data_IF_807103583544
#
_entry.id   IF_807103583544
#
_cell.length_a   1.000
_cell.length_b   1.000
_cell.length_c   1.000
_cell.angle_alpha   90.00
_cell.angle_beta   90.00
_cell.angle_gamma   90.00
#
_symmetry.space_group_name_H-M   'P 1'
#
loop_
_entity.id
_entity.type
_entity.pdbx_description
1 polymer ?
#
# COMPACT_ATOMS: atom_id res chain seq x y z
N UNK A 1 -12.21 13.56 8.45
CA UNK A 1 -13.46 14.85 8.80
C UNK A 1 -14.65 14.60 8.81
N UNK A 2 -15.45 13.48 8.46
CA UNK A 2 -16.37 12.97 9.35
C UNK A 2 -16.73 12.71 10.58
N UNK A 3 -15.54 11.95 10.90
CA UNK A 3 -15.45 11.57 12.65
C UNK A 3 -15.21 12.57 13.46
N UNK A 4 -14.37 14.10 13.21
CA UNK A 4 -14.11 14.71 13.99
C UNK A 4 -15.32 15.81 14.02
N UNK A 5 -16.41 15.95 13.02
CA UNK A 5 -16.91 16.53 13.29
C UNK A 5 -18.31 15.93 14.32
N UNK A 6 -18.57 14.44 13.94
CA UNK A 6 -19.38 14.08 15.07
C UNK A 6 -18.44 13.90 16.56
N UNK A 7 -17.68 13.71 16.67
CA UNK A 7 -17.03 13.96 17.72
C UNK A 7 -17.60 15.38 18.67
N UNK A 8 -17.20 16.91 17.76
CA UNK A 8 -17.69 17.93 18.44
C UNK A 8 -19.29 18.21 18.38
N UNK A 9 -19.64 17.36 17.74
CA UNK A 9 -21.96 17.61 17.58
C UNK A 9 -22.23 18.08 16.84
N UNK A 10 -21.12 17.74 15.18
CA UNK A 10 -21.92 18.33 14.08
C UNK A 10 -22.34 17.48 12.89
N UNK A 11 -23.45 17.37 13.34
CA UNK A 11 -24.09 16.29 12.41
C UNK A 11 -24.03 15.86 10.95
N UNK A 12 -24.86 17.74 10.97
CA UNK A 12 -24.78 17.68 9.55
C UNK A 12 -23.84 17.91 8.28
N UNK A 13 -22.15 18.36 9.12
CA UNK A 13 -21.16 18.36 8.36
C UNK A 13 -20.20 16.71 8.86
N UNK A 14 -20.61 15.89 9.70
CA UNK A 14 -20.54 14.53 9.88
C UNK A 14 -20.77 14.07 8.36
N UNK A 15 -22.09 14.03 8.14
CA UNK A 15 -22.88 13.89 7.06
C UNK A 15 -22.36 13.93 5.43
N UNK A 16 -22.05 15.18 5.86
CA UNK A 16 -21.53 15.99 4.43
C UNK A 16 -20.08 15.34 4.05
N UNK A 17 -19.38 15.03 4.87
CA UNK A 17 -17.72 14.73 5.03
C UNK A 17 -17.67 13.20 4.08
N UNK A 18 -18.74 12.69 5.15
CA UNK A 18 -19.24 11.20 4.94
C UNK A 18 -19.80 10.90 3.39
N UNK A 19 -20.50 11.50 2.70
CA UNK A 19 -21.02 11.11 1.60
C UNK A 19 -20.15 11.25 0.62
N UNK A 20 -19.38 12.50 0.56
CA UNK A 20 -18.18 13.41 -0.22
C UNK A 20 -17.11 12.44 -0.15
N UNK A 21 -17.01 11.81 1.22
CA UNK A 21 -15.95 10.38 0.62
C UNK A 21 -15.67 9.23 0.35
N UNK A 22 -17.37 8.60 0.80
CA UNK A 22 -17.10 7.36 -0.38
C UNK A 22 -17.67 8.18 -1.76
N UNK A 23 -18.55 9.12 -1.95
CA UNK A 23 -18.12 9.34 -3.52
C UNK A 23 -16.63 9.41 -4.27
N UNK A 24 -15.73 9.80 -3.35
CA UNK A 24 -14.67 10.15 -4.07
C UNK A 24 -13.85 9.01 -3.65
N UNK A 25 -14.27 8.22 -2.96
CA UNK A 25 -13.81 6.42 -2.79
C UNK A 25 -13.89 5.36 -4.12
N UNK A 26 -15.28 5.96 -4.52
CA UNK A 26 -15.85 5.17 -5.77
C UNK A 26 -15.19 5.54 -6.92
N UNK A 27 -14.84 7.15 -6.59
CA UNK A 27 -14.18 7.60 -7.99
C UNK A 27 -12.90 7.10 -7.81
N UNK A 28 -12.12 7.27 -7.06
CA UNK A 28 -10.62 6.50 -7.14
C UNK A 28 -10.51 5.12 -7.24
N UNK A 29 -11.27 4.68 -6.69
CA UNK A 29 -11.61 2.68 -7.24
C UNK A 29 -11.64 2.68 -9.11
N UNK A 30 -12.55 3.33 -9.43
CA UNK A 30 -12.74 3.05 -10.93
C UNK A 30 -11.78 4.03 -11.52
N UNK A 31 -11.04 5.05 -11.09
CA UNK A 31 -9.76 5.74 -12.15
C UNK A 31 -8.27 5.33 -11.47
N UNK A 32 -8.36 5.19 -10.10
CA UNK A 32 -6.68 4.80 -10.03
C UNK A 32 -6.66 3.06 -10.08
N UNK A 33 -7.41 2.35 -9.93
CA UNK A 33 -7.46 0.96 -9.93
C UNK A 33 -6.65 0.91 -11.93
N UNK A 34 -5.83 -0.25 -11.90
CA UNK A 34 -5.41 -0.41 -12.72
C UNK A 34 -6.95 -1.55 -13.70
N UNK A 35 -6.99 -1.42 -15.31
CA UNK A 35 -8.25 -2.10 -15.52
C UNK A 35 -8.64 -3.66 -15.08
N UNK A 36 -7.39 -4.37 -14.36
CA UNK A 36 -7.47 -5.81 -13.63
C UNK A 36 -8.32 -6.07 -12.85
N UNK A 37 -8.22 -4.39 -12.23
CA UNK A 37 -7.86 -4.41 -10.64
C UNK A 37 -6.50 -4.83 -9.80
N UNK A 38 -5.85 -5.77 -10.26
CA UNK A 38 -4.59 -5.96 -10.12
C UNK A 38 -3.49 -5.30 -8.91
N UNK A 39 -3.49 -3.70 -9.33
CA UNK A 39 -2.94 -3.12 -8.44
C UNK A 39 -3.21 -1.38 -8.68
N UNK A 40 -2.95 -0.76 -7.99
CA UNK A 40 -3.11 1.11 -7.84
C UNK A 40 -2.45 1.70 -8.96
N UNK A 41 -2.73 2.22 -9.68
CA UNK A 41 -1.84 3.19 -10.86
C UNK A 41 -1.02 4.29 -10.38
N UNK A 42 0.19 4.46 -10.54
CA UNK A 42 0.37 6.18 -9.98
C UNK A 42 0.44 6.80 -10.49
N UNK A 43 -0.53 7.13 -12.30
CA UNK A 43 -1.24 8.44 -12.54
C UNK A 43 -2.57 7.68 -13.25
N UNK A 44 -3.66 8.16 -13.08
CA UNK A 44 -4.89 7.58 -13.87
C UNK A 44 -5.15 7.40 -15.21
N UNK A 45 -4.04 8.43 -16.37
CA UNK A 45 -4.00 8.40 -17.16
C UNK A 45 -2.64 7.53 -17.91
N UNK A 46 -2.12 6.96 -16.84
CA UNK A 46 -0.74 6.06 -17.50
C UNK A 46 -1.03 4.62 -17.03
N UNK A 47 -1.76 3.93 -18.25
CA UNK A 47 -2.20 2.51 -17.62
C UNK A 47 -1.59 1.58 -17.44
N UNK A 48 -0.11 1.96 -17.72
CA UNK A 48 1.47 0.52 -17.87
C UNK A 48 1.45 1.11 -15.85
N UNK A 49 1.27 2.07 -15.31
CA UNK A 49 1.96 2.85 -14.05
C UNK A 49 1.51 1.42 -13.25
N UNK A 50 2.00 1.39 -11.91
CA UNK A 50 2.01 1.02 -10.98
C UNK A 50 2.93 1.64 -9.74
N UNK A 51 2.14 1.93 -8.52
CA UNK A 51 2.37 2.60 -7.31
C UNK A 51 2.63 1.81 -5.78
N UNK A 52 3.22 1.82 -4.89
CA UNK A 52 3.21 1.12 -3.95
C UNK A 52 2.11 2.26 -3.12
N UNK A 53 1.22 1.27 -2.25
CA UNK A 53 -0.17 2.23 -1.95
C UNK A 53 0.18 2.23 -0.55
N UNK A 54 1.48 2.70 0.17
CA UNK A 54 2.05 3.29 1.69
C UNK A 54 -0.12 3.57 2.10
N UNK A 55 -0.21 4.63 1.39
CA UNK A 55 -1.30 5.07 2.28
C UNK A 55 -2.60 4.36 2.51
N UNK A 56 -2.46 2.82 2.62
CA UNK A 56 -3.54 2.37 3.06
C UNK A 56 -3.13 2.23 5.23
N UNK A 57 -2.30 2.37 5.09
CA UNK A 57 -1.47 2.32 6.21
C UNK A 57 -2.67 3.26 7.11
N UNK A 58 -2.81 4.32 6.41
CA UNK A 58 -3.64 5.59 6.69
C UNK A 58 -5.29 5.13 7.24
N UNK A 59 -6.08 4.23 6.19
CA UNK A 59 -7.03 3.71 6.35
C UNK A 59 -7.08 2.58 7.71
N UNK A 60 -6.01 1.68 8.08
CA UNK A 60 -5.99 0.62 8.59
C UNK A 60 -5.74 1.33 10.03
N UNK A 61 -4.86 2.42 10.34
CA UNK A 61 -4.67 2.73 11.49
C UNK A 61 -5.71 3.79 12.28
N UNK A 62 -6.34 4.16 11.26
CA UNK A 62 -7.58 4.97 11.73
C UNK A 62 -8.62 4.15 11.60
N UNK A 63 -8.84 3.13 11.79
CA UNK A 63 -9.40 2.21 11.83
C UNK A 63 -10.97 2.10 10.87
N UNK A 64 -10.35 2.46 9.73
CA UNK A 64 -11.34 2.82 9.20
C UNK A 64 -11.60 1.10 8.26
N UNK A 65 -10.98 0.21 8.38
CA UNK A 65 -10.85 -1.18 7.71
C UNK A 65 -10.74 -2.46 8.74
N UNK A 66 -12.28 -2.85 9.67
CA UNK A 66 -12.32 -3.73 10.72
C UNK A 66 -12.01 -5.24 10.06
N UNK A 67 -12.20 -5.14 8.50
CA UNK A 67 -12.10 -6.73 8.23
C UNK A 67 -10.60 -6.78 8.59
N UNK A 68 -8.88 -6.05 8.28
CA UNK A 68 -7.83 -6.25 8.07
C UNK A 68 -7.17 -7.30 9.31
N UNK A 69 -7.55 -7.91 10.06
CA UNK A 69 -7.13 -8.65 11.03
C UNK A 69 -7.79 -9.75 10.94
N UNK A 70 -8.31 -10.07 10.06
CA UNK A 70 -8.73 -11.21 9.49
C UNK A 70 -8.09 -11.88 8.03
N UNK A 71 -7.32 -11.01 7.56
CA UNK A 71 -6.20 -11.44 6.52
C UNK A 71 -5.44 -12.83 6.69
N UNK A 72 -5.10 -13.19 7.55
CA UNK A 72 -4.38 -14.36 8.29
C UNK A 72 -5.00 -15.66 7.83
N UNK A 73 -5.85 -16.05 7.55
CA UNK A 73 -6.41 -17.67 6.77
C UNK A 73 -7.15 -17.28 5.97
N UNK A 74 -6.70 -16.76 4.42
CA UNK A 74 -7.36 -17.55 3.76
C UNK A 74 -5.72 -17.62 2.72
N UNK A 75 -5.42 -18.80 2.03
CA UNK A 75 -4.38 -18.89 1.32
C UNK A 75 -4.78 -18.31 0.12
N UNK A 76 -4.83 -17.23 -0.54
CA UNK A 76 -4.95 -17.01 -2.01
C UNK A 76 -3.28 -17.77 -2.52
N UNK A 77 -3.71 -18.82 -2.83
CA UNK A 77 -2.30 -18.88 -3.82
C UNK A 77 -2.00 -17.97 -5.24
N UNK A 78 -0.90 -17.70 -4.83
CA UNK A 78 0.07 -16.55 -5.93
C UNK A 78 0.11 -16.97 -6.81
N UNK A 79 -0.05 -18.58 -7.33
CA UNK A 79 0.06 -19.53 -8.61
C UNK A 79 -0.91 -18.54 -9.44
N UNK A 80 -2.34 -18.03 -9.11
CA UNK A 80 -3.20 -17.49 -9.76
C UNK A 80 -2.79 -15.66 -10.42
N UNK A 81 -2.13 -15.56 -9.72
CA UNK A 81 -1.61 -14.02 -10.19
C UNK A 81 -0.21 -14.27 -11.03
N UNK A 82 0.64 -15.51 -11.08
CA UNK A 82 1.60 -15.32 -12.21
C UNK A 82 0.83 -16.09 -13.40
N UNK A 83 0.02 -16.50 -13.43
CA UNK A 83 -0.75 -16.95 -14.80
C UNK A 83 -1.36 -15.72 -15.56
N UNK A 84 -1.46 -14.47 -15.36
CA UNK A 84 -1.87 -13.44 -15.92
C UNK A 84 -0.57 -12.98 -16.53
N UNK A 85 -0.41 -13.22 -17.53
CA UNK A 85 0.60 -12.51 -18.20
C UNK A 85 0.47 -11.22 -18.86
N UNK A 86 1.36 -10.40 -18.49
CA UNK A 86 1.13 -9.04 -19.23
C UNK A 86 0.44 -8.59 -20.56
N UNK A 87 -0.46 -8.99 -20.64
CA UNK A 87 -1.68 -8.68 -21.56
C UNK A 87 -1.46 -7.01 -22.04
N UNK A 88 -1.08 -7.22 -23.44
CA UNK A 88 -0.54 -6.05 -24.17
C UNK A 88 -1.63 -4.87 -23.96
N UNK A 89 -0.75 -3.54 -23.66
CA UNK A 89 -1.71 -1.91 -23.99
C UNK A 89 -2.48 -1.99 -24.89
N UNK A 90 -3.73 -2.37 -24.47
CA UNK A 90 -5.24 -1.70 -25.73
C UNK A 90 -6.26 -0.88 -24.45
N UNK A 91 -6.27 0.33 -25.13
CA UNK A 91 -7.59 0.96 -24.17
C UNK A 91 -8.82 0.41 -24.40
N UNK A 92 -9.23 0.15 -23.41
CA UNK A 92 -10.24 -0.70 -23.54
C UNK A 92 -11.94 -0.05 -22.39
N UNK A 93 -12.54 0.47 -22.79
CA UNK A 93 -13.45 0.97 -21.88
C UNK A 93 -13.57 0.26 -20.04
N UNK A 94 -13.89 0.93 -18.60
CA UNK A 94 -13.75 0.23 -17.14
C UNK A 94 -14.92 -0.80 -17.78
N UNK A 95 -14.67 -2.16 -16.97
CA UNK A 95 -15.70 -2.96 -16.41
C UNK A 95 -16.44 -2.26 -15.40
N UNK A 96 -17.60 -2.24 -15.36
CA UNK A 96 -18.78 -1.96 -14.32
C UNK A 96 -17.86 -2.47 -12.74
N UNK A 97 -17.36 -1.96 -11.60
CA UNK A 97 -16.93 -2.46 -10.36
C UNK A 97 -18.07 -3.37 -10.10
N UNK A 98 -17.16 -4.28 -9.68
CA UNK A 98 -17.66 -5.78 -8.98
C UNK A 98 -18.23 -5.26 -7.30
N UNK A 99 -19.71 -5.15 -7.61
CA UNK A 99 -20.26 -4.35 -6.24
C UNK A 99 -20.61 -5.77 -5.00
N UNK A 100 -19.09 -5.31 -4.03
CA UNK A 100 -18.92 -6.23 -3.34
C UNK A 100 -19.97 -5.66 -1.64
N UNK A 101 -21.41 -5.94 -1.92
CA UNK A 101 -22.23 -4.84 -1.50
C UNK A 101 -22.41 -5.34 0.00
N UNK A 102 -21.09 -5.38 0.81
CA UNK A 102 -21.77 -5.53 2.33
C UNK A 102 -20.53 -5.59 2.92
N UNK A 103 -19.28 -5.34 2.44
CA UNK A 103 -18.17 -4.24 3.47
C UNK A 103 -18.24 -3.47 3.91
N UNK A 104 -18.10 -3.03 5.21
CA UNK A 104 -18.16 -1.84 6.13
C UNK A 104 -16.93 -1.35 5.79
N UNK A 105 -15.93 -1.91 5.23
CA UNK A 105 -14.72 -1.13 5.10
C UNK A 105 -14.75 0.42 4.03
N UNK A 106 -14.09 1.25 4.77
CA UNK A 106 -13.97 2.36 3.47
C UNK A 106 -13.47 1.83 2.13
N UNK A 107 -12.18 1.35 2.41
CA UNK A 107 -11.48 1.06 1.16
C UNK A 107 -11.89 -0.33 1.03
N UNK A 108 -12.10 -0.86 -0.08
CA UNK A 108 -12.71 -1.86 -0.46
C UNK A 108 -11.34 -3.19 -0.22
N UNK A 109 -11.75 -4.34 0.55
CA UNK A 109 -10.59 -5.32 1.16
C UNK A 109 -9.78 -6.19 -0.11
N UNK A 110 -10.47 -6.02 -1.15
CA UNK A 110 -9.60 -6.57 -2.37
C UNK A 110 -8.74 -5.59 -2.60
N UNK A 111 -8.64 -4.84 -2.52
CA UNK A 111 -7.45 -3.28 -2.71
C UNK A 111 -6.20 -4.00 -2.36
N UNK A 112 -6.73 -4.38 -0.89
CA UNK A 112 -5.72 -4.43 0.02
C UNK A 112 -4.85 -6.07 -0.55
N UNK A 113 -5.71 -6.91 -0.70
CA UNK A 113 -4.97 -8.09 -1.46
C UNK A 113 -4.53 -8.01 -2.53
N UNK A 114 -5.60 -8.01 -3.41
CA UNK A 114 -4.82 -7.44 -4.78
C UNK A 114 -3.33 -6.93 -4.94
N UNK A 115 -3.45 -5.88 -4.04
CA UNK A 115 -1.85 -4.42 -3.83
C UNK A 115 -0.95 -5.87 -3.51
N UNK A 116 -0.99 -6.63 -2.34
CA UNK A 116 -0.25 -7.48 -1.86
C UNK A 116 0.68 -7.91 -2.76
N UNK A 117 -0.36 -9.38 -3.58
CA UNK A 117 0.09 -9.80 -4.59
C UNK A 117 0.66 -9.19 -5.66
N UNK A 118 0.31 -7.85 -6.01
CA UNK A 118 1.16 -7.18 -6.84
C UNK A 118 2.49 -6.80 -6.55
N UNK A 119 2.65 -6.45 -4.95
CA UNK A 119 4.40 -6.43 -4.31
C UNK A 119 4.84 -7.47 -4.98
N UNK A 120 4.21 -8.43 -4.31
CA UNK A 120 5.57 -9.96 -4.43
C UNK A 120 5.93 -9.84 -5.82
N UNK A 121 4.86 -9.47 -7.20
CA UNK A 121 5.34 -9.53 -8.24
C UNK A 121 6.52 -8.51 -9.27
N UNK A 122 6.34 -7.33 -8.10
CA UNK A 122 7.36 -6.44 -8.26
C UNK A 122 8.52 -6.31 -7.62
N UNK A 123 8.83 -7.18 -6.49
CA UNK A 123 9.28 -7.29 -5.73
C UNK A 123 11.23 -7.23 -6.02
N UNK A 124 12.01 -6.39 -5.55
CA UNK A 124 12.95 -6.47 -6.32
C UNK A 124 14.58 -7.39 -4.98
N UNK A 125 15.49 -7.37 -5.35
CA UNK A 125 16.79 -7.91 -4.65
C UNK A 125 16.91 -7.37 -2.80
N UNK A 126 16.33 -6.07 -3.22
CA UNK A 126 16.41 -5.39 -1.57
C UNK A 126 15.01 -5.22 -1.41
N UNK A 127 14.01 -4.76 -1.61
CA UNK A 127 13.12 -4.91 -1.44
C UNK A 127 11.75 -4.14 -2.11
N UNK A 128 10.45 -3.50 -2.01
CA UNK A 128 9.63 -2.97 -2.74
C UNK A 128 9.64 -1.66 -3.67
N UNK A 129 10.00 -1.28 -4.38
CA UNK A 129 10.09 -0.31 -5.48
C UNK A 129 9.07 0.87 -5.15
N UNK A 130 9.26 2.18 -5.01
CA UNK A 130 8.52 2.93 -5.19
C UNK A 130 7.16 2.92 -5.97
N UNK A 131 7.27 2.60 -6.83
CA UNK A 131 6.06 3.05 -8.09
C UNK A 131 7.20 2.55 -9.65
N UNK A 132 6.49 2.67 -10.60
CA UNK A 132 6.88 2.11 -11.72
C UNK A 132 7.53 3.11 -12.68
N UNK A 133 8.50 4.06 -12.13
CA UNK A 133 9.01 5.10 -12.51
C UNK A 133 10.73 4.60 -12.20
N UNK A 134 10.98 4.30 -11.52
CA UNK A 134 12.16 3.58 -10.94
C UNK A 134 12.32 2.86 -9.77
N UNK A 135 13.49 2.25 -9.41
CA UNK A 135 13.38 1.16 -8.74
C UNK A 135 14.01 1.18 -7.22
N UNK A 136 14.08 2.34 -6.93
CA UNK A 136 14.49 2.85 -5.51
C UNK A 136 13.06 2.99 -4.95
N UNK A 137 13.12 3.13 -3.53
CA UNK A 137 12.05 2.87 -2.91
C UNK A 137 12.51 4.16 -1.68
N UNK A 138 11.54 3.99 -0.49
CA UNK A 138 11.25 4.41 0.95
C UNK A 138 11.26 3.79 1.39
N UNK A 139 12.20 3.45 2.57
CA UNK A 139 12.12 2.25 3.68
C UNK A 139 10.71 2.41 4.59
N UNK A 140 10.70 3.92 5.14
CA UNK A 140 9.38 4.33 6.02
C UNK A 140 8.24 3.83 5.06
N UNK A 141 7.87 3.81 3.83
CA UNK A 141 6.88 3.22 3.12
C UNK A 141 6.43 2.14 2.79
N UNK A 142 8.04 1.63 3.05
CA UNK A 142 7.36 -0.01 2.84
C UNK A 142 7.13 -0.50 3.85
N UNK A 143 7.87 -0.25 4.96
CA UNK A 143 7.50 -0.55 6.69
C UNK A 143 5.81 -0.11 6.58
N UNK A 144 5.14 0.94 5.89
CA UNK A 144 3.45 1.12 6.30
C UNK A 144 3.07 0.25 5.23
N UNK A 145 3.29 0.19 3.79
CA UNK A 145 2.78 -0.99 3.04
C UNK A 145 2.98 -2.33 3.67
N UNK A 146 4.21 -2.68 4.17
CA UNK A 146 4.26 -3.88 5.10
C UNK A 146 3.16 -4.29 5.94
N UNK A 147 3.16 -3.39 6.47
CA UNK A 147 2.07 -3.40 8.14
C UNK A 147 0.22 -3.72 7.91
N UNK A 148 0.30 -3.54 6.78
CA UNK A 148 -1.00 -3.88 5.55
C UNK A 148 -0.88 -5.14 4.68
N UNK A 149 -0.21 -5.43 4.56
CA UNK A 149 -0.04 -6.41 3.15
C UNK A 149 -0.05 -7.79 4.16
N UNK A 150 -0.98 -8.80 2.89
CA UNK A 150 -0.65 -10.07 3.26
C UNK A 150 0.95 -11.13 3.88
N UNK A 151 0.35 -11.68 4.85
CA UNK A 151 1.54 -11.81 5.98
C UNK A 151 2.83 -12.80 5.16
N UNK A 152 2.51 -13.05 4.37
CA UNK A 152 3.80 -13.80 3.09
C UNK A 152 4.73 -12.74 2.70
N UNK A 153 3.60 -11.94 2.06
CA UNK A 153 4.13 -10.20 1.29
C UNK A 153 4.61 -9.77 2.54
N UNK A 154 4.48 -9.23 3.77
CA UNK A 154 4.60 -8.52 5.05
C UNK A 154 6.26 -9.41 5.00
N UNK A 155 6.33 -10.53 5.43
CA UNK A 155 7.56 -11.53 5.72
C UNK A 155 8.66 -11.43 4.14
N UNK A 156 8.33 -10.98 3.44
CA UNK A 156 9.12 -10.84 2.09
C UNK A 156 9.58 -9.28 2.17
N UNK A 157 9.07 -8.64 2.15
CA UNK A 157 9.36 -7.08 2.15
C UNK A 157 10.56 -7.01 3.70
N UNK A 158 10.14 -7.84 5.00
CA UNK A 158 10.66 -7.41 6.07
C UNK A 158 12.41 -7.89 5.64
N UNK A 159 12.14 -9.19 4.64
CA UNK A 159 14.04 -9.80 4.84
C UNK A 159 14.08 -9.26 3.31
N UNK A 160 14.20 -8.32 3.06
CA UNK A 160 14.71 -7.69 1.67
C UNK A 160 15.09 -6.90 2.15
N UNK A 161 14.39 -5.88 3.36
CA UNK A 161 15.14 -5.22 3.57
C UNK A 161 16.01 -5.31 4.98
N UNK A 162 15.58 -6.02 5.36
CA UNK A 162 17.02 -6.74 6.42
C UNK A 162 18.04 -7.02 5.98
N UNK A 163 17.72 -7.53 4.73
CA UNK A 163 18.93 -7.71 3.83
C UNK A 163 19.98 -6.70 2.69
N UNK A 164 19.04 -6.04 2.40
CA UNK A 164 19.66 -4.22 1.98
C UNK A 164 20.53 -4.02 3.40
N UNK A 165 19.90 -3.61 4.55
CA UNK A 165 20.96 -3.37 5.72
C UNK A 165 22.04 -4.40 6.11
N UNK A 166 21.96 -5.59 5.39
CA UNK A 166 23.07 -6.30 5.99
C UNK A 166 24.41 -6.14 4.58
N UNK A 167 23.70 -6.23 3.61
CA UNK A 167 24.19 -6.16 2.43
C UNK A 167 25.21 -5.39 2.03
N UNK A 168 24.38 -3.88 2.56
CA UNK A 168 24.95 -2.11 1.78
C UNK A 168 26.06 -1.75 2.90
N UNK A 169 27.20 -1.63 2.11
CA UNK A 169 28.14 -0.49 3.17
C UNK A 169 27.73 0.86 2.93
N UNK A 170 28.02 1.13 3.74
CA UNK A 170 28.04 2.99 3.42
C UNK A 170 28.92 3.66 4.87
N UNK A 171 29.15 4.82 4.75
CA UNK A 171 29.49 5.74 5.55
C UNK A 171 28.77 6.81 5.88
N UNK A 172 27.55 6.66 5.55
CA UNK A 172 26.18 8.07 5.35
C UNK A 172 25.34 7.62 7.03
N UNK A 173 24.65 8.58 7.56
CA UNK A 173 24.10 8.24 8.66
C UNK A 173 22.60 7.57 7.67
N UNK A 174 22.08 7.08 8.49
CA UNK A 174 20.53 6.01 7.81
C UNK A 174 19.88 7.00 6.56
N UNK A 175 20.36 6.37 5.26
CA UNK A 175 19.27 6.60 4.52
C UNK A 175 17.65 6.06 4.58
N UNK A 176 16.53 7.06 4.01
CA UNK A 176 15.23 6.28 3.76
C UNK A 176 14.63 6.21 2.47
N UNK A 177 15.73 6.79 1.58
CA UNK A 177 15.57 6.38 0.15
C UNK A 177 16.58 5.66 -0.27
N UNK A 178 16.44 4.51 -0.83
CA UNK A 178 17.53 3.21 -1.63
C UNK A 178 17.02 2.68 -2.75
N UNK A 179 18.05 1.86 -2.94
CA UNK A 179 17.95 1.36 -5.00
C UNK A 179 17.42 -0.15 -4.30
N UNK A 180 16.41 -0.90 -4.65
CA UNK A 180 16.19 -2.07 -4.58
C UNK A 180 17.21 -2.84 -5.25
N UNK A 181 17.58 -2.64 -6.33
CA UNK A 181 18.07 -3.34 -6.82
C UNK A 181 19.68 -3.09 -7.19
N UNK A 182 21.16 -3.63 -7.59
CA UNK A 182 22.08 -3.72 -7.98
C UNK A 182 22.94 -3.76 -6.28
N UNK A 183 24.12 -2.83 -5.75
CA UNK A 183 24.27 -2.97 -4.64
C UNK A 183 23.28 -1.95 -3.54
N UNK A 184 22.14 -1.35 -3.52
CA UNK A 184 21.57 -1.08 -2.61
C UNK A 184 21.63 0.25 -2.18
N UNK A 185 22.39 1.29 -3.24
CA UNK A 185 23.47 2.52 -2.78
C UNK A 185 21.99 3.39 -2.78
N UNK A 186 22.44 4.64 -2.47
CA UNK A 186 21.51 5.91 -2.17
C UNK A 186 21.55 6.82 -3.28
N UNK A 187 20.02 6.67 -4.37
CA UNK A 187 19.54 7.70 -4.89
C UNK A 187 19.68 9.23 -4.15
N UNK A 188 20.65 9.96 -4.52
CA UNK A 188 20.46 11.57 -4.57
C UNK A 188 21.16 12.04 -3.71
N UNK A 189 21.36 12.92 -3.15
CA UNK A 189 22.39 13.51 -1.68
C UNK A 189 22.26 13.38 -0.56
N UNK A 190 20.47 13.91 -0.39
CA UNK A 190 20.04 14.46 0.82
C UNK A 190 19.13 13.59 1.81
N UNK A 191 18.57 12.31 1.14
CA UNK A 191 17.74 11.65 2.23
C UNK A 191 18.30 10.95 3.34
N UNK A 192 19.15 11.83 3.91
CA UNK A 192 19.84 11.07 5.60
C UNK A 192 19.63 11.57 6.98
N UNK A 193 19.57 10.61 7.44
CA UNK A 193 18.94 11.16 8.93
C UNK A 193 17.40 12.31 9.12
N UNK A 194 16.66 11.39 8.83
CA UNK A 194 15.19 12.25 8.32
C UNK A 194 14.48 11.57 9.65
N UNK A 195 13.67 12.33 9.93
CA UNK A 195 12.78 11.82 11.33
C UNK A 195 11.36 11.00 10.52
N UNK A 196 11.17 10.32 9.18
CA UNK A 196 10.43 9.61 8.37
C UNK A 196 10.89 8.57 8.92
N UNK A 197 12.21 8.03 9.21
CA UNK A 197 12.09 6.79 9.83
C UNK A 197 11.80 6.03 10.64
N UNK A 198 10.70 7.52 11.53
CA UNK A 198 9.46 6.92 12.12
C UNK A 198 8.15 5.83 11.65
N UNK A 199 8.10 6.23 10.18
CA UNK A 199 7.32 4.76 9.85
C UNK A 199 8.09 3.31 9.77
N UNK A 200 9.03 3.24 10.47
CA UNK A 200 9.69 1.87 10.74
C UNK A 200 9.33 1.45 11.93
N UNK A 201 8.12 1.92 12.77
CA UNK A 201 7.50 1.66 13.91
C UNK A 201 5.61 1.10 13.59
N UNK A 202 5.50 1.27 12.05
CA UNK A 202 4.12 1.18 11.54
C UNK A 202 3.38 0.02 12.41
N UNK A 203 4.33 -0.95 12.40
CA UNK A 203 3.83 -2.55 13.02
C UNK A 203 3.36 -2.30 14.54
N UNK A 204 4.16 -1.83 15.15
CA UNK A 204 3.81 -1.09 16.70
C UNK A 204 2.68 -0.21 16.52
N UNK A 205 2.53 0.52 16.18
CA UNK A 205 1.58 2.07 16.10
C UNK A 205 0.09 1.02 15.62
N UNK A 206 0.46 0.45 14.80
CA UNK A 206 -0.77 -0.87 14.26
C UNK A 206 -1.21 -1.68 15.26
N UNK A 207 -0.52 -2.18 16.08
CA UNK A 207 -1.06 -3.28 16.93
C UNK A 207 -1.71 -2.60 17.87
N UNK A 208 -1.57 -0.97 18.49
CA UNK A 208 -2.19 -0.61 19.78
C UNK A 208 -3.59 0.68 19.00
N UNK A 209 -3.39 0.12 17.87
CA UNK A 209 -4.49 1.13 17.16
C UNK A 209 -6.06 0.18 17.33
N UNK A 210 -6.88 0.71 16.77
CA UNK A 210 -8.31 0.15 17.35
C UNK A 210 -8.29 -0.80 18.46
N UNK A 211 -8.24 -0.70 19.43
CA UNK A 211 -8.12 -1.23 20.71
C UNK A 211 -7.32 -2.67 20.93
N UNK A 212 -6.57 -2.49 19.91
CA UNK A 212 -5.54 -3.88 20.11
C UNK A 212 -5.76 -5.23 19.76
N UNK A 213 -6.44 -4.79 18.41
CA UNK A 213 -6.95 -6.19 17.53
C UNK A 213 -6.47 -6.77 16.09
N UNK A 214 -4.64 -6.06 16.44
CA UNK A 214 -4.07 -6.15 15.13
C UNK A 214 -2.96 -7.35 15.66
#
# INVERSE_FOLDING_TARGET
MSELAEIVGNERDAKHYRDVSEEYIKKWEKFGMSRDNSHAKLAYNWYGSWTTLYSLFADAILCFHPSITDVSSETTSWEVASSRGFAGQEPLQPEEPRQDSQSKDFIPHYVYTNQSQWYHLVMQKYGLPLDSRHLYTKSDWEFEAAAVAERDVRAEILDKVAKWINETSTDRPLSDLYETEEDGGFPGPYFMARPVVGGHFAFLALERACGGSY
#
